data_IF_279104753646
#
_entry.id   IF_279104753646
#
_cell.length_a   1.000
_cell.length_b   1.000
_cell.length_c   1.000
_cell.angle_alpha   90.00
_cell.angle_beta   90.00
_cell.angle_gamma   90.00
#
_symmetry.space_group_name_H-M   'P 1'
#
loop_
_entity.id
_entity.type
_entity.pdbx_description
1 polymer ?
#
# COMPACT_ATOMS: atom_id res chain seq x y z
N UNK A 1 2.96 17.86 17.92
CA UNK A 1 3.91 18.27 17.04
C UNK A 1 4.78 17.29 16.44
N UNK A 2 5.34 16.29 16.85
CA UNK A 2 5.99 15.26 15.27
C UNK A 2 5.08 14.39 14.80
N UNK A 3 3.88 13.83 15.70
CA UNK A 3 2.71 12.92 15.21
C UNK A 3 2.12 13.84 14.02
N UNK A 4 1.80 15.23 14.42
CA UNK A 4 1.41 16.14 13.37
C UNK A 4 1.70 16.40 11.62
N UNK A 5 3.32 16.46 12.39
CA UNK A 5 3.92 16.69 11.12
C UNK A 5 4.44 15.36 10.25
N UNK A 6 4.16 13.98 10.90
CA UNK A 6 3.92 13.23 10.16
C UNK A 6 2.92 12.64 9.47
N UNK A 7 1.43 13.19 10.18
CA UNK A 7 0.22 13.18 9.23
C UNK A 7 -0.07 14.00 8.62
N UNK A 8 0.46 15.58 8.38
CA UNK A 8 1.23 16.23 6.99
C UNK A 8 1.42 15.74 5.89
N UNK A 9 3.08 15.25 6.39
CA UNK A 9 3.61 14.63 5.51
C UNK A 9 3.03 13.18 4.56
N UNK A 10 2.57 12.27 5.28
CA UNK A 10 1.61 11.04 5.53
C UNK A 10 0.28 11.12 4.40
N UNK A 11 -0.40 12.46 4.67
CA UNK A 11 -1.49 13.27 3.86
C UNK A 11 -0.73 13.60 2.56
N UNK A 12 -0.01 13.72 2.14
CA UNK A 12 0.65 14.59 0.80
C UNK A 12 1.16 13.42 0.35
N UNK A 13 1.94 12.60 0.84
CA UNK A 13 2.60 11.56 0.23
C UNK A 13 1.19 10.29 -0.04
N UNK A 14 -0.03 10.12 0.17
CA UNK A 14 -0.93 9.66 0.69
C UNK A 14 -1.65 10.16 -0.77
N UNK A 15 -1.62 11.70 -1.21
CA UNK A 15 -2.17 12.42 -2.51
C UNK A 15 -1.88 11.94 -3.57
N UNK A 16 -0.19 11.78 -3.23
CA UNK A 16 0.38 11.86 -4.73
C UNK A 16 0.29 10.18 -5.22
N UNK A 17 0.07 8.83 -3.65
CA UNK A 17 0.39 7.79 -4.21
C UNK A 17 -1.33 7.28 -4.97
N UNK A 18 -2.16 8.21 -4.38
CA UNK A 18 -3.67 7.88 -5.55
C UNK A 18 -3.62 8.73 -6.65
N UNK A 19 -2.81 9.37 -6.45
CA UNK A 19 -2.60 9.78 -8.20
C UNK A 19 -2.01 8.95 -9.55
N UNK A 20 -0.78 8.40 -8.27
CA UNK A 20 0.01 7.49 -9.32
C UNK A 20 -0.87 5.92 -9.63
N UNK A 21 -1.50 5.57 -8.19
CA UNK A 21 -2.35 4.10 -8.38
C UNK A 21 -3.59 4.47 -9.31
N UNK A 22 -4.46 5.44 -9.44
CA UNK A 22 -4.99 6.08 -10.44
C UNK A 22 -4.83 5.45 -11.34
N UNK A 23 -3.23 6.11 -11.82
CA UNK A 23 -3.11 6.25 -13.54
C UNK A 23 -2.62 4.45 -13.77
N UNK A 24 -2.21 3.50 -12.82
CA UNK A 24 -2.17 2.20 -12.99
C UNK A 24 -3.15 1.33 -13.07
N UNK A 25 -4.23 1.55 -12.37
CA UNK A 25 -5.90 0.81 -12.41
C UNK A 25 -6.64 1.50 -13.12
N UNK A 26 -6.39 3.05 -14.05
CA UNK A 26 -7.50 3.23 -14.61
C UNK A 26 -8.81 3.43 -14.17
N UNK A 27 -8.33 3.94 -12.77
CA UNK A 27 -9.41 4.31 -12.17
C UNK A 27 -9.31 5.37 -11.23
N UNK A 28 -10.37 6.16 -10.95
CA UNK A 28 -10.19 6.84 -9.52
C UNK A 28 -9.68 6.36 -8.31
N UNK A 29 -8.86 6.79 -7.65
CA UNK A 29 -8.88 6.39 -6.33
C UNK A 29 -8.38 7.42 -5.62
N UNK A 30 -9.21 7.26 -4.15
CA UNK A 30 -9.34 8.37 -3.39
C UNK A 30 -8.56 7.77 -2.37
N UNK A 31 -7.30 8.70 -1.82
CA UNK A 31 -6.85 7.75 -0.13
C UNK A 31 -7.13 9.19 0.28
N UNK A 32 -8.06 8.60 1.61
CA UNK A 32 -8.08 9.80 2.69
C UNK A 32 -6.93 10.09 4.01
N UNK A 33 -7.26 11.06 4.35
CA UNK A 33 -6.39 11.24 5.49
C UNK A 33 -5.81 10.56 6.56
N UNK A 34 -4.69 9.61 7.00
CA UNK A 34 -4.48 8.03 7.72
C UNK A 34 -4.85 8.66 9.19
N UNK A 35 -4.47 8.06 10.18
CA UNK A 35 -4.65 8.15 11.34
C UNK A 35 -2.78 7.99 12.10
N UNK A 36 -2.29 8.63 12.47
CA UNK A 36 -0.89 8.08 13.15
C UNK A 36 -0.73 7.87 14.53
N UNK A 37 -0.16 6.64 14.84
CA UNK A 37 -0.32 5.99 16.28
C UNK A 37 1.14 5.70 16.27
N UNK A 38 1.63 5.50 17.52
CA UNK A 38 3.39 4.47 17.60
C UNK A 38 2.69 3.15 18.48
N UNK A 39 3.05 2.20 17.52
CA UNK A 39 3.21 1.16 18.10
C UNK A 39 4.24 -0.18 18.24
N UNK A 40 3.66 -1.46 18.80
CA UNK A 40 5.64 -2.50 18.71
C UNK A 40 5.28 -3.51 17.79
N UNK A 41 6.16 -3.82 17.32
CA UNK A 41 5.89 -4.95 16.06
C UNK A 41 4.97 -6.14 16.99
N UNK A 42 5.40 -6.45 18.38
CA UNK A 42 4.06 -7.45 18.75
C UNK A 42 2.50 -7.21 18.62
N UNK A 43 2.25 -5.73 18.58
CA UNK A 43 1.07 -5.29 18.98
C UNK A 43 0.65 -5.12 17.00
N UNK A 44 1.89 -5.08 16.26
CA UNK A 44 0.92 -5.05 15.09
C UNK A 44 1.07 -6.54 14.43
N UNK A 45 1.46 -7.55 15.15
CA UNK A 45 1.57 -8.84 15.02
C UNK A 45 0.10 -9.52 15.27
N UNK A 46 -0.11 -9.34 16.23
CA UNK A 46 -1.50 -9.66 17.40
C UNK A 46 -2.36 -9.00 16.42
N UNK A 47 -2.84 -7.70 16.07
CA UNK A 47 -3.69 -6.62 15.52
C UNK A 47 -4.13 -7.38 14.12
N UNK A 48 -3.21 -7.69 13.06
CA UNK A 48 -2.94 -8.56 11.84
C UNK A 48 -3.49 -10.37 11.95
N UNK A 49 -3.77 -10.84 12.29
CA UNK A 49 -3.99 -12.30 12.50
C UNK A 49 -4.55 -12.96 11.16
N UNK A 50 -5.27 -12.38 9.66
CA UNK A 50 -5.33 -13.12 8.83
C UNK A 50 -4.13 -13.02 7.98
N UNK A 51 -5.06 -13.39 6.94
CA UNK A 51 -3.66 -13.44 5.09
C UNK A 51 -3.63 -11.90 5.17
N UNK A 52 -2.65 -11.48 5.25
CA UNK A 52 -2.17 -10.50 4.72
C UNK A 52 -0.80 -10.44 3.49
N UNK A 53 -1.03 -9.48 2.61
CA UNK A 53 0.37 -9.09 1.78
C UNK A 53 1.02 -8.13 2.62
N UNK A 54 2.30 -8.05 2.43
CA UNK A 54 3.16 -7.77 2.85
C UNK A 54 4.02 -7.07 1.47
N UNK A 55 4.19 -5.55 1.61
CA UNK A 55 5.43 -4.91 1.06
C UNK A 55 6.36 -4.32 2.31
N UNK A 56 7.41 -4.85 1.76
CA UNK A 56 8.90 -3.99 2.80
C UNK A 56 9.70 -3.21 1.72
N UNK A 57 9.77 -1.76 1.77
CA UNK A 57 10.36 -0.88 1.07
C UNK A 57 11.99 -0.58 2.09
N UNK A 58 12.84 -0.62 2.05
CA UNK A 58 14.28 -0.39 2.59
C UNK A 58 14.55 1.13 2.08
N UNK A 59 14.83 2.16 2.89
CA UNK A 59 15.24 3.43 3.12
C UNK A 59 16.97 3.08 2.65
N UNK A 60 16.80 3.74 1.26
CA UNK A 60 18.35 3.64 0.90
C UNK A 60 19.22 4.65 1.11
N UNK A 61 18.81 6.04 1.96
CA UNK A 61 19.70 6.97 1.83
C UNK A 61 18.94 8.30 2.76
N UNK A 62 19.18 9.04 3.84
CA UNK A 62 18.70 10.03 4.46
C UNK A 62 17.77 9.17 5.62
N UNK A 63 17.61 8.05 5.27
CA UNK A 63 16.50 7.40 6.55
C UNK A 63 17.33 6.39 6.69
N UNK A 64 17.30 5.93 8.44
CA UNK A 64 17.47 4.65 8.12
C UNK A 64 16.53 3.81 8.78
N UNK A 65 16.15 2.58 8.19
CA UNK A 65 14.76 1.53 8.64
C UNK A 65 14.34 1.14 7.09
N UNK A 66 13.15 0.31 7.55
CA UNK A 66 12.23 -0.12 6.63
C UNK A 66 10.92 0.24 6.82
N UNK A 67 10.05 0.95 5.41
CA UNK A 67 8.80 1.10 5.52
C UNK A 67 8.04 0.02 5.50
N UNK A 68 6.71 -0.28 6.04
CA UNK A 68 6.17 -1.68 5.57
C UNK A 68 4.88 -1.04 5.23
N UNK A 69 4.39 -1.89 3.97
CA UNK A 69 2.59 -1.63 3.45
C UNK A 69 2.07 -3.20 3.77
N UNK A 70 1.04 -2.93 4.73
CA UNK A 70 0.29 -4.14 5.32
C UNK A 70 -1.02 -3.79 3.97
N UNK A 71 -1.40 -5.22 3.69
CA UNK A 71 -2.87 -5.10 2.77
C UNK A 71 -3.82 -6.50 3.09
N UNK A 72 -4.96 -6.19 3.14
CA UNK A 72 -5.73 -7.69 3.37
C UNK A 72 -5.52 -8.58 1.80
N UNK A 73 -5.37 -9.58 1.64
CA UNK A 73 -4.93 -10.53 0.06
C UNK A 73 -5.97 -10.42 -0.72
N UNK A 74 -7.16 -9.86 -0.14
CA UNK A 74 -8.54 -9.85 -0.99
C UNK A 74 -8.15 -8.55 -1.36
N UNK A 75 -8.28 -7.15 -0.67
CA UNK A 75 -8.02 -6.14 -1.23
C UNK A 75 -6.83 -5.95 -2.29
N UNK A 76 -5.77 -7.03 -2.36
CA UNK A 76 -4.81 -7.07 -2.88
C UNK A 76 -5.24 -7.40 -4.77
N UNK A 77 -6.39 -8.87 -4.36
CA UNK A 77 -7.12 -9.27 -5.56
C UNK A 77 -7.99 -8.25 -6.19
N UNK A 78 -8.28 -7.08 -5.76
CA UNK A 78 -9.32 -5.84 -6.34
C UNK A 78 -7.96 -5.60 -7.11
N UNK A 79 -7.17 -5.05 -6.73
CA UNK A 79 -5.88 -4.11 -7.40
C UNK A 79 -5.37 -5.16 -8.61
N UNK A 80 -5.19 -5.81 -8.16
CA UNK A 80 -4.86 -7.25 -9.25
C UNK A 80 -5.95 -6.60 -10.26
N UNK A 81 -7.23 -7.51 -10.06
CA UNK A 81 -8.99 -7.81 -11.06
C UNK A 81 -8.21 -5.90 -11.88
N UNK A 82 -8.16 -5.05 -11.37
CA UNK A 82 -8.67 -4.04 -11.61
C UNK A 82 -7.10 -3.38 -12.49
N UNK A 83 -6.02 -3.85 -12.33
CA UNK A 83 -4.89 -3.98 -13.34
C UNK A 83 -4.63 -4.81 -14.66
N UNK A 84 -5.67 -5.73 -14.61
CA UNK A 84 -5.58 -6.74 -15.68
C UNK A 84 -6.55 -6.49 -16.28
N UNK A 85 -7.61 -5.64 -16.41
CA UNK A 85 -8.58 -4.96 -17.11
C UNK A 85 -10.05 -5.40 -16.66
N UNK A 86 -9.99 -5.60 -15.16
CA UNK A 86 -11.39 -6.07 -15.09
C UNK A 86 -11.93 -5.05 -14.28
N UNK A 87 -12.88 -5.41 -13.71
CA UNK A 87 -14.28 -3.87 -12.71
C UNK A 87 -13.65 -3.91 -11.06
N UNK A 88 -13.13 -4.52 -10.81
CA UNK A 88 -13.03 -5.09 -8.87
C UNK A 88 -13.58 -5.99 -8.88
N UNK A 89 -14.99 -6.55 -8.67
CA UNK A 89 -15.93 -7.59 -8.82
C UNK A 89 -15.59 -8.84 -8.51
N UNK A 90 -14.82 -8.88 -9.13
CA UNK A 90 -14.14 -10.70 -9.25
C UNK A 90 -12.94 -10.90 -9.03
N UNK A 91 -12.13 -10.71 -7.90
CA UNK A 91 -11.01 -10.61 -7.48
C UNK A 91 -10.27 -12.08 -7.74
N UNK A 92 -8.61 -12.64 -8.28
CA UNK A 92 -8.90 -13.75 -8.45
C UNK A 92 -8.90 -14.58 -6.93
N UNK A 93 -9.02 -15.94 -6.84
CA UNK A 93 -9.62 -16.57 -5.52
C UNK A 93 -8.32 -16.87 -4.50
N UNK A 94 -6.76 -16.78 -5.67
CA UNK A 94 -5.42 -16.98 -5.39
C UNK A 94 -4.51 -16.20 -6.00
N UNK A 95 -3.50 -15.32 -5.19
CA UNK A 95 -2.44 -14.65 -6.17
C UNK A 95 -1.43 -15.23 -6.23
N UNK A 96 -1.07 -15.51 -7.48
CA UNK A 96 -0.11 -16.22 -8.13
C UNK A 96 1.19 -15.46 -7.99
N UNK A 97 2.61 -15.20 -8.42
CA UNK A 97 3.54 -15.05 -8.49
C UNK A 97 3.77 -13.79 -9.98
N UNK A 98 2.98 -13.70 -10.71
CA UNK A 98 2.56 -12.89 -11.39
C UNK A 98 1.85 -11.69 -11.11
N UNK A 99 0.79 -12.00 -10.36
CA UNK A 99 -0.52 -11.22 -9.57
C UNK A 99 0.42 -10.29 -8.68
N UNK A 100 1.63 -11.05 -7.96
CA UNK A 100 2.01 -10.55 -6.60
C UNK A 100 3.62 -9.53 -7.02
N UNK A 101 3.88 -9.86 -8.51
CA UNK A 101 5.35 -9.14 -9.04
C UNK A 101 4.65 -7.80 -9.52
N UNK A 102 3.15 -7.55 -10.07
CA UNK A 102 2.51 -6.68 -10.28
C UNK A 102 2.30 -5.49 -9.80
N UNK A 103 1.52 -6.17 -8.45
CA UNK A 103 1.17 -5.41 -7.92
C UNK A 103 2.14 -4.74 -6.70
N UNK A 104 3.09 -5.48 -6.42
CA UNK A 104 4.59 -5.23 -6.35
C UNK A 104 5.13 -4.20 -6.53
N UNK A 105 5.10 -4.11 -8.04
CA UNK A 105 5.94 -3.26 -8.82
C UNK A 105 4.67 -1.77 -8.89
N UNK A 106 3.52 -1.79 -8.73
CA UNK A 106 2.54 -0.70 -8.85
C UNK A 106 2.88 -0.02 -6.98
N UNK A 107 2.84 -0.49 -6.33
CA UNK A 107 2.76 -0.13 -4.80
C UNK A 107 4.51 0.11 -4.63
N UNK A 108 5.10 -0.52 -5.02
CA UNK A 108 6.62 0.08 -5.14
C UNK A 108 7.17 1.69 -5.81
N UNK A 109 6.24 1.84 -6.87
CA UNK A 109 6.31 3.26 -7.47
C UNK A 109 5.10 4.42 -6.57
N UNK A 110 3.62 3.63 -6.58
CA UNK A 110 3.03 4.27 -5.63
C UNK A 110 4.40 4.72 -4.58
N UNK A 111 4.46 3.98 -4.18
CA UNK A 111 5.44 4.63 -2.32
C UNK A 111 6.97 5.28 -2.80
N UNK A 112 7.73 5.26 -3.74
CA UNK A 112 8.63 5.59 -4.10
C UNK A 112 8.55 6.94 -5.26
N UNK A 113 7.48 7.32 -5.10
CA UNK A 113 6.83 8.94 -5.83
C UNK A 113 7.48 9.88 -5.10
N UNK A 114 8.51 9.97 -5.55
CA UNK A 114 9.38 11.26 -4.52
C UNK A 114 10.43 12.10 -5.73
#
# INVERSE_FOLDING_TARGET
>A
MEKDVLGEIANISMGSAATTLSALVGKKVDITTPKVSVSTIEEIKEKYSDAYFILKVNYKKGLEGTNILILQTYDVGIIVDLMMGGDGTNPPAELNDIHLSAVSEAMSQMMGTS
#
